data_IF_583434214498
#
_entry.id   IF_583434214498
#
_cell.length_a   1.000
_cell.length_b   1.000
_cell.length_c   1.000
_cell.angle_alpha   90.00
_cell.angle_beta   90.00
_cell.angle_gamma   90.00
#
_symmetry.space_group_name_H-M   'P 1'
#
loop_
_entity.id
_entity.type
_entity.pdbx_description
1 polymer ?
#
# COMPACT_ATOMS: atom_id res chain seq x y z
N UNK A 1 -8.11 4.17 4.53
CA UNK A 1 -6.94 3.89 5.02
C UNK A 1 -5.72 4.06 3.59
N UNK A 2 -5.22 5.17 3.01
CA UNK A 2 -4.60 5.23 1.95
C UNK A 2 -2.64 5.75 2.54
N UNK A 3 -1.86 4.74 2.24
CA UNK A 3 -0.73 4.94 2.58
C UNK A 3 0.22 5.22 1.34
N UNK A 4 1.72 5.35 1.48
CA UNK A 4 2.79 5.79 0.58
C UNK A 4 4.17 5.39 1.72
N UNK A 5 4.80 4.37 0.80
CA UNK A 5 5.71 3.97 1.60
C UNK A 5 6.71 4.11 0.11
N UNK A 6 8.01 4.18 1.07
CA UNK A 6 8.94 4.10 -0.19
C UNK A 6 9.08 4.66 -1.64
N UNK A 7 8.21 5.91 -1.85
CA UNK A 7 7.47 6.41 -2.85
C UNK A 7 8.46 6.77 -4.17
N UNK A 8 9.61 6.61 -4.37
CA UNK A 8 9.86 7.68 -5.15
C UNK A 8 11.41 6.61 -5.43
N UNK A 9 11.69 6.05 -5.40
CA UNK A 9 12.81 4.89 -5.77
C UNK A 9 12.84 5.22 -7.07
N UNK A 10 14.49 5.38 -7.64
CA UNK A 10 14.51 5.38 -9.04
C UNK A 10 14.61 3.86 -10.09
N UNK A 11 15.00 3.16 -9.31
CA UNK A 11 14.59 1.38 -9.75
C UNK A 11 13.60 0.68 -9.17
N UNK A 12 12.37 0.29 -9.90
CA UNK A 12 11.43 -0.51 -9.01
C UNK A 12 10.31 -0.47 -9.46
N UNK A 13 9.28 -1.49 -9.75
CA UNK A 13 8.03 -1.35 -9.78
C UNK A 13 7.55 -0.39 -8.90
N UNK A 14 6.13 -0.42 -8.83
CA UNK A 14 4.75 -0.10 -8.57
C UNK A 14 4.11 -1.49 -7.77
N UNK A 15 3.82 -1.06 -6.35
CA UNK A 15 3.32 -2.19 -5.60
C UNK A 15 1.75 -1.50 -4.78
N UNK A 16 1.33 -2.10 -5.24
CA UNK A 16 -0.14 -2.12 -4.59
C UNK A 16 -0.26 -3.49 -3.20
N UNK A 17 -0.72 -2.66 -1.94
CA UNK A 17 -0.61 -3.99 -0.55
C UNK A 17 -1.68 -3.38 -0.09
N UNK A 18 -2.86 -4.47 0.08
CA UNK A 18 -4.18 -4.25 0.92
C UNK A 18 -3.82 -4.87 2.25
N UNK A 19 -4.59 -4.37 3.01
CA UNK A 19 -5.01 -4.84 4.17
C UNK A 19 -6.31 -4.94 4.58
N UNK A 20 -7.36 -5.77 4.08
CA UNK A 20 -8.69 -5.11 3.59
C UNK A 20 -9.06 -6.92 3.07
N UNK A 21 -10.18 -6.87 2.24
CA UNK A 21 -10.88 -7.62 1.33
C UNK A 21 -10.30 -7.81 0.71
N UNK A 22 -10.72 -9.28 0.03
CA UNK A 22 -9.98 -9.39 -1.58
C UNK A 22 -10.99 -8.48 -2.39
N UNK A 23 -12.47 -8.31 -2.53
CA UNK A 23 -12.99 -7.46 -2.90
C UNK A 23 -12.40 -6.04 -2.84
N UNK A 24 -11.99 -5.52 -1.96
CA UNK A 24 -10.78 -4.13 -1.97
C UNK A 24 -9.79 -4.05 -3.26
N UNK A 25 -9.10 -5.39 -2.97
CA UNK A 25 -7.95 -5.70 -3.68
C UNK A 25 -8.24 -5.43 -5.09
N UNK A 26 -9.39 -6.52 -5.68
CA UNK A 26 -9.90 -6.15 -7.25
C UNK A 26 -10.31 -5.02 -7.28
N UNK A 27 -11.22 -4.35 -6.27
CA UNK A 27 -11.60 -3.01 -6.93
C UNK A 27 -10.44 -1.78 -7.01
N UNK A 28 -9.53 -1.90 -5.97
CA UNK A 28 -8.62 -0.47 -5.95
C UNK A 28 -7.43 -1.21 -7.19
N UNK A 29 -7.29 -2.15 -7.58
CA UNK A 29 -6.49 -2.81 -8.77
C UNK A 29 -6.91 -2.81 -10.02
N UNK A 30 -8.16 -2.97 -10.19
CA UNK A 30 -9.16 -2.30 -11.42
C UNK A 30 -9.40 -0.53 -11.36
N UNK A 31 -9.66 0.43 -10.37
CA UNK A 31 -8.90 1.63 -10.82
C UNK A 31 -8.00 2.31 -11.10
N UNK A 32 -6.82 2.02 -10.84
CA UNK A 32 -5.39 2.16 -11.46
C UNK A 32 -5.48 1.55 -12.56
N UNK A 33 -6.10 -0.20 -12.76
CA UNK A 33 -5.17 -0.25 -14.72
C UNK A 33 -6.22 1.04 -15.21
N UNK A 34 -8.10 0.91 -14.86
CA UNK A 34 -8.52 2.05 -16.00
C UNK A 34 -7.84 3.27 -16.18
N UNK A 35 -6.87 3.61 -14.90
CA UNK A 35 -6.11 4.99 -15.26
C UNK A 35 -5.11 4.81 -15.82
N UNK A 36 -4.65 3.79 -16.57
CA UNK A 36 -3.53 3.26 -17.24
C UNK A 36 -1.93 2.63 -16.35
N UNK A 37 -2.89 2.66 -15.04
CA UNK A 37 -1.52 2.48 -13.83
C UNK A 37 -1.00 0.85 -13.85
N UNK A 38 0.22 0.06 -14.36
CA UNK A 38 0.30 -1.36 -13.67
C UNK A 38 1.03 -1.36 -12.55
N UNK A 39 0.75 -2.33 -11.62
CA UNK A 39 0.88 -2.35 -10.59
C UNK A 39 0.99 -3.63 -10.09
N UNK A 40 1.71 -4.24 -8.89
CA UNK A 40 1.45 -5.75 -8.44
C UNK A 40 0.79 -5.48 -7.23
N UNK A 41 -0.19 -5.91 -7.29
CA UNK A 41 -0.98 -5.85 -6.25
C UNK A 41 -1.38 -7.25 -5.72
N UNK A 42 -1.18 -7.13 -4.33
CA UNK A 42 -1.17 -8.50 -3.10
C UNK A 42 -1.62 -7.83 -1.88
N UNK A 43 -2.47 -8.73 -1.28
CA UNK A 43 -3.09 -8.53 -0.02
C UNK A 43 -1.91 -9.34 1.00
N UNK A 44 -1.48 -8.39 1.65
CA UNK A 44 -0.37 -9.34 3.16
C UNK A 44 -0.51 -7.84 3.55
N UNK A 45 0.35 -8.12 4.66
CA UNK A 45 1.08 -7.29 5.86
C UNK A 45 2.91 -7.50 5.71
N UNK A 46 2.99 -6.15 5.94
CA UNK A 46 4.93 -5.95 6.16
C UNK A 46 4.47 -4.34 6.95
N UNK A 47 5.79 -4.07 7.30
CA UNK A 47 6.39 -2.85 8.73
C UNK A 47 5.41 -1.70 7.65
N UNK A 48 4.63 -1.37 7.98
CA UNK A 48 3.90 -0.14 7.53
C UNK A 48 2.61 0.18 8.38
N UNK A 49 2.69 2.06 8.27
CA UNK A 49 1.14 2.81 8.94
C UNK A 49 0.29 1.99 8.67
N UNK A 50 0.03 1.23 7.91
CA UNK A 50 -1.21 0.99 7.66
C UNK A 50 -1.68 -0.22 8.80
N UNK A 51 -0.83 -0.84 9.10
CA UNK A 51 -0.85 -1.87 10.49
C UNK A 51 -1.23 -1.30 11.67
N UNK A 52 -1.76 -0.64 12.23
CA UNK A 52 -2.34 -0.09 13.39
C UNK A 52 -3.58 0.28 12.87
N UNK A 53 -4.14 0.82 11.67
CA UNK A 53 -5.01 1.07 11.08
C UNK A 53 -6.20 -0.67 11.00
N UNK A 54 -5.57 -1.53 10.25
CA UNK A 54 -5.99 -2.54 9.98
C UNK A 54 -6.53 -3.38 11.02
N UNK A 55 -5.35 -3.29 12.52
CA UNK A 55 -5.53 -3.77 13.82
C UNK A 55 -6.87 -3.32 14.30
N UNK A 56 -7.09 -1.73 14.31
CA UNK A 56 -8.53 -1.13 14.41
C UNK A 56 -9.73 -1.62 13.43
N UNK A 57 -9.40 -2.54 12.29
CA UNK A 57 -10.20 -3.05 11.79
C UNK A 57 -10.95 -1.58 10.37
N UNK A 58 -9.81 -0.95 10.51
CA UNK A 58 -10.18 0.28 9.19
C UNK A 58 -9.19 -0.54 7.80
N UNK A 59 -9.81 -0.81 6.54
CA UNK A 59 -9.07 -1.34 5.43
C UNK A 59 -7.76 -0.23 5.59
N UNK A 60 -6.77 -0.90 4.77
CA UNK A 60 -5.60 0.00 4.72
C UNK A 60 -5.45 -0.31 3.14
N UNK A 61 -4.91 0.56 2.26
CA UNK A 61 -4.25 0.67 0.97
C UNK A 61 -3.02 1.13 0.74
N UNK A 62 -1.75 0.48 0.66
CA UNK A 62 -0.52 1.18 0.24
C UNK A 62 0.19 0.78 -0.83
N UNK A 63 0.24 2.46 -1.52
CA UNK A 63 1.07 2.34 -2.64
C UNK A 63 2.41 2.73 -2.29
N UNK A 64 3.53 1.64 -2.86
CA UNK A 64 5.06 1.66 -2.68
C UNK A 64 5.60 1.10 -3.96
N UNK A 65 6.92 1.09 -3.96
CA UNK A 65 7.52 1.31 -4.74
C UNK A 65 8.81 0.68 -4.28
N UNK A 66 8.82 -0.78 -5.11
CA UNK A 66 10.03 -1.26 -4.53
C UNK A 66 11.02 -1.65 -5.64
N UNK A 67 12.45 -1.74 -5.46
CA UNK A 67 13.71 -2.10 -6.44
C UNK A 67 13.74 -3.80 -6.23
N UNK A 68 14.26 -4.18 -7.22
CA UNK A 68 14.76 -5.98 -7.14
C UNK A 68 15.18 -6.61 -5.84
N UNK A 69 15.56 -5.58 -5.00
CA UNK A 69 16.08 -6.24 -3.49
C UNK A 69 15.14 -5.77 -2.40
N UNK A 70 13.85 -4.87 -2.65
CA UNK A 70 12.90 -4.48 -1.74
C UNK A 70 12.96 -3.00 -1.98
N UNK A 71 12.85 -2.78 -0.65
CA UNK A 71 13.40 -1.11 -0.33
C UNK A 71 14.94 -0.87 0.31
N UNK A 72 15.72 -0.92 -0.75
CA UNK A 72 17.06 -1.41 -0.71
C UNK A 72 17.63 0.07 0.44
N UNK A 73 17.36 1.19 0.44
CA UNK A 73 17.86 2.33 1.05
C UNK A 73 17.36 2.95 1.96
N UNK A 74 15.57 2.25 2.72
CA UNK A 74 14.64 2.48 3.03
C UNK A 74 15.52 2.34 5.15
N UNK A 75 15.46 3.42 5.72
CA UNK A 75 16.27 4.21 6.62
C UNK A 75 17.84 3.75 6.90
N UNK A 76 18.13 3.89 6.00
CA UNK A 76 19.91 3.83 6.08
C UNK A 76 20.64 5.12 5.77
N UNK A 77 21.74 4.94 5.88
CA UNK A 77 22.54 6.37 5.54
C UNK A 77 22.59 6.87 4.44
N UNK A 78 22.41 5.92 3.47
CA UNK A 78 21.83 6.30 1.54
C UNK A 78 20.50 6.88 1.75
N UNK A 79 20.00 6.65 2.19
CA UNK A 79 18.48 7.39 2.42
C UNK A 79 18.04 8.81 2.40
N UNK A 80 18.85 9.48 1.14
CA UNK A 80 19.03 10.55 1.47
C UNK A 80 18.92 11.50 -0.16
N UNK A 81 18.55 12.57 -0.49
CA UNK A 81 18.14 13.56 -1.42
C UNK A 81 19.84 13.46 -2.56
N UNK A 82 20.82 12.85 -1.76
CA UNK A 82 22.13 13.17 -2.40
C UNK A 82 22.31 11.59 -2.97
N UNK A 83 21.94 10.81 -2.66
CA UNK A 83 22.23 9.42 -3.20
C UNK A 83 21.99 8.93 -4.26
N UNK A 84 21.06 9.54 -5.31
CA UNK A 84 20.57 9.78 -6.43
C UNK A 84 19.64 8.51 -6.61
N UNK A 85 19.26 7.98 -5.41
CA UNK A 85 17.99 6.76 -5.37
C UNK A 85 16.94 7.49 -5.74
N UNK A 86 16.76 8.62 -5.37
CA UNK A 86 15.35 9.35 -5.77
C UNK A 86 14.88 9.78 -6.68
N UNK A 87 14.02 9.34 -7.85
CA UNK A 87 13.71 10.20 -8.69
C UNK A 87 12.37 10.94 -8.66
N UNK A 88 12.24 12.07 -8.88
CA UNK A 88 11.22 12.85 -9.30
C UNK A 88 10.10 12.13 -9.95
N UNK A 89 10.40 11.77 -10.97
CA UNK A 89 9.09 11.28 -12.14
C UNK A 89 8.56 9.74 -11.92
N UNK A 90 9.42 9.14 -11.11
CA UNK A 90 8.78 7.72 -9.72
C UNK A 90 7.90 8.09 -8.42
N UNK A 91 8.13 9.43 -8.03
CA UNK A 91 7.74 10.00 -7.16
C UNK A 91 5.88 10.49 -7.78
N UNK A 92 6.16 11.20 -9.12
CA UNK A 92 5.08 11.62 -9.61
C UNK A 92 4.22 10.71 -10.42
N UNK A 93 4.22 9.56 -10.79
CA UNK A 93 4.05 8.39 -10.90
C UNK A 93 2.63 7.77 -9.42
N UNK A 94 3.60 7.80 -8.44
CA UNK A 94 3.02 7.27 -7.28
C UNK A 94 2.20 8.52 -6.96
N UNK A 95 2.14 8.89 -6.74
CA UNK A 95 1.35 10.78 -6.07
C UNK A 95 -0.19 10.83 -7.36
N UNK A 96 0.09 10.52 -8.18
CA UNK A 96 -0.63 10.33 -9.71
C UNK A 96 -1.56 8.86 -9.08
N UNK A 97 -0.67 7.92 -9.10
CA UNK A 97 -1.65 6.60 -8.38
C UNK A 97 -2.58 6.53 -7.10
N UNK A 98 -2.28 7.54 -6.19
CA UNK A 98 -3.26 7.78 -5.04
C UNK A 98 -3.87 8.56 -5.13
N UNK A 99 -3.73 9.84 -6.40
CA UNK A 99 -4.89 11.23 -6.39
C UNK A 99 -5.40 10.12 -7.01
N UNK A 100 -5.45 9.21 -8.21
CA UNK A 100 -6.78 8.50 -8.58
C UNK A 100 -7.20 7.40 -8.01
N UNK A 101 -6.89 6.96 -6.80
CA UNK A 101 -7.58 6.10 -6.06
C UNK A 101 -8.39 7.44 -4.90
N UNK A 102 -8.08 7.93 -4.58
CA UNK A 102 -8.24 8.98 -3.73
C UNK A 102 -9.86 9.42 -4.35
N UNK A 103 -9.46 10.50 -5.16
CA UNK A 103 -10.58 11.24 -6.05
C UNK A 103 -12.04 10.06 -6.14
N UNK A 104 -11.58 8.65 -6.78
CA UNK A 104 -12.63 7.51 -6.44
C UNK A 104 -13.40 6.83 -5.60
N UNK A 105 -12.90 7.24 -4.72
CA UNK A 105 -12.63 6.62 -2.97
C UNK A 105 -13.93 8.22 -2.28
N UNK A 106 -13.35 8.82 -2.88
CA UNK A 106 -13.95 9.96 -2.19
C UNK A 106 -15.33 10.53 -2.47
N UNK A 107 -15.39 10.51 -3.76
CA UNK A 107 -16.29 10.76 -4.20
C UNK A 107 -17.08 9.75 -4.88
N UNK A 108 -17.15 8.35 -3.88
CA UNK A 108 -17.88 7.27 -4.46
C UNK A 108 -19.56 7.46 -3.93
N UNK A 109 -20.91 7.42 -4.71
CA UNK A 109 -22.08 7.97 -4.13
C UNK A 109 -22.05 6.44 -3.10
N UNK A 110 -21.68 5.72 -3.07
CA UNK A 110 -21.64 4.52 -1.72
C UNK A 110 -20.21 4.21 -2.03
N UNK A 111 -19.98 4.31 -0.60
CA UNK A 111 -18.14 3.70 -0.58
C UNK A 111 -17.84 2.05 -1.12
N UNK A 112 -16.86 1.60 -1.76
CA UNK A 112 -16.93 0.86 -2.40
C UNK A 112 -16.25 -0.52 -1.76
N UNK A 113 -15.81 0.06 -1.09
CA UNK A 113 -14.69 -0.82 0.25
C UNK A 113 -15.64 -1.17 1.61
N UNK A 114 -15.72 -2.20 1.90
CA UNK A 114 -16.41 -2.75 3.08
C UNK A 114 -15.30 -2.34 4.37
N UNK A 115 -15.72 -2.02 5.48
CA UNK A 115 -15.15 -2.06 6.60
C UNK A 115 -15.00 -2.99 7.37
N UNK A 116 -13.85 -3.74 6.62
CA UNK A 116 -13.74 -5.04 6.87
C UNK A 116 -12.33 -5.46 6.19
N UNK A 117 -11.60 -6.27 7.17
CA UNK A 117 -10.47 -7.18 7.38
C UNK A 117 -10.71 -8.84 7.07
N UNK A 118 -10.12 -8.89 6.23
CA UNK A 118 -10.12 -10.67 6.01
C UNK A 118 -9.37 -11.33 7.08
N UNK A 119 -9.80 -12.42 7.37
CA UNK A 119 -9.76 -13.29 8.40
C UNK A 119 -7.72 -13.61 8.58
N UNK A 120 -7.40 -14.12 7.21
CA UNK A 120 -6.01 -14.33 7.40
C UNK A 120 -5.05 -13.43 7.16
N UNK A 121 -5.73 -11.89 6.84
CA UNK A 121 -4.57 -10.89 7.28
C UNK A 121 -4.94 -10.31 8.81
N UNK A 122 -6.27 -10.39 9.34
CA UNK A 122 -6.33 -10.20 10.66
C UNK A 122 -5.40 -11.13 11.13
N UNK A 123 -5.32 -12.16 11.09
CA UNK A 123 -4.17 -13.38 11.65
C UNK A 123 -2.72 -12.77 11.64
N UNK A 124 -2.30 -12.21 10.43
CA UNK A 124 -1.18 -11.88 9.96
C UNK A 124 -0.49 -10.57 10.94
N UNK A 125 -1.70 -9.49 10.95
CA UNK A 125 -1.48 -8.43 12.13
C UNK A 125 -1.21 -8.72 13.32
N UNK A 126 -2.31 -9.82 13.69
CA UNK A 126 -2.17 -9.69 15.42
C UNK A 126 -0.77 -10.58 15.85
N UNK A 127 -0.58 -11.30 14.43
CA UNK A 127 1.16 -11.93 14.39
C UNK A 127 2.91 -11.02 14.63
N UNK A 128 2.11 -10.07 13.43
CA UNK A 128 2.93 -9.09 13.24
C UNK A 128 2.88 -8.17 14.83
N UNK A 129 2.27 -7.95 15.06
CA UNK A 129 1.96 -6.87 16.60
C UNK A 129 2.18 -8.36 17.94
N UNK A 130 2.77 -9.54 17.92
CA UNK A 130 2.81 -10.58 18.85
C UNK A 130 1.72 -10.82 19.75
N UNK A 131 0.03 -10.47 19.75
CA UNK A 131 -0.96 -10.43 19.90
C UNK A 131 -0.72 -12.38 20.37
N UNK A 132 -0.60 -12.53 21.81
CA UNK A 132 -0.96 -13.36 21.98
C UNK A 132 -2.31 -15.07 21.24
N UNK A 133 -2.24 -15.87 20.67
CA UNK A 133 -3.57 -16.23 20.14
C UNK A 133 -4.92 -16.44 21.50
N UNK A 134 -5.55 -15.84 20.64
CA UNK A 134 -7.04 -16.10 21.78
C UNK A 134 -7.61 -17.73 21.60
N UNK A 135 -6.94 -18.26 22.66
CA UNK A 135 -8.03 -19.71 22.71
C UNK A 135 -9.03 -20.04 22.50
#
# INVERSE_FOLDING_TARGET
>A
MLNFDVAAPTLGSNHLVTLATDDALHYVTGVLREAGYGVRAKQDTYSSDCIPFADNGVPAINLARFGANGADYMHNRHDSLKSGYLDEHALDITLQQGFVLLDRLANAASFPIKREIAPEIRQKVDEYLFKAKKE
#
